data_IF_920455949238
#
_entry.id   IF_920455949238
#
_cell.length_a   1.000
_cell.length_b   1.000
_cell.length_c   1.000
_cell.angle_alpha   90.00
_cell.angle_beta   90.00
_cell.angle_gamma   90.00
#
_symmetry.space_group_name_H-M   'P 1'
#
loop_
_entity.id
_entity.type
_entity.pdbx_description
1 polymer ?
#
# COMPACT_ATOMS: atom_id res chain seq x y z
N UNK A 1 43.76 0.17 -46.34
CA UNK A 1 41.95 0.63 -46.65
C UNK A 1 41.39 -0.94 -46.20
N UNK A 2 40.30 -0.19 -45.04
CA UNK A 2 39.35 -1.12 -44.73
C UNK A 2 38.72 -0.36 -43.39
N UNK A 3 37.83 0.39 -43.46
CA UNK A 3 37.04 1.28 -42.41
C UNK A 3 36.38 0.44 -41.60
N UNK A 4 35.56 0.21 -40.51
CA UNK A 4 35.09 -0.08 -40.15
C UNK A 4 34.42 0.67 -38.64
N UNK A 5 34.33 1.83 -38.30
CA UNK A 5 33.10 2.02 -37.28
C UNK A 5 31.99 1.75 -37.41
N UNK A 6 31.51 1.10 -35.49
CA UNK A 6 30.57 0.56 -35.16
C UNK A 6 29.88 1.52 -34.20
N UNK A 7 29.21 2.35 -34.52
CA UNK A 7 28.49 3.52 -33.51
C UNK A 7 27.12 2.14 -32.96
N UNK A 8 27.54 1.95 -31.83
CA UNK A 8 26.44 0.94 -31.29
C UNK A 8 25.50 1.80 -30.47
N UNK A 9 24.48 2.35 -31.34
CA UNK A 9 23.53 3.45 -30.37
C UNK A 9 22.10 2.20 -29.80
N UNK A 10 22.46 1.85 -28.71
CA UNK A 10 20.99 1.31 -28.21
C UNK A 10 19.99 2.47 -27.59
N UNK A 11 19.12 2.37 -28.04
CA UNK A 11 17.81 3.06 -27.74
C UNK A 11 17.79 3.68 -26.46
N UNK A 12 17.28 4.65 -25.79
CA UNK A 12 16.65 4.90 -24.51
C UNK A 12 15.69 4.48 -24.59
N UNK A 13 15.60 3.57 -23.88
CA UNK A 13 14.05 2.50 -23.86
C UNK A 13 13.52 4.01 -22.58
N UNK A 14 12.62 4.93 -23.35
CA UNK A 14 11.87 5.78 -22.42
C UNK A 14 10.73 4.64 -21.77
N UNK A 15 10.63 4.19 -20.28
CA UNK A 15 10.03 4.19 -19.09
C UNK A 15 8.95 5.23 -19.38
N UNK A 16 8.30 5.62 -20.46
CA UNK A 16 6.99 6.59 -20.49
C UNK A 16 5.91 5.26 -20.22
N UNK A 17 4.97 5.57 -19.50
CA UNK A 17 3.62 5.15 -18.90
C UNK A 17 3.39 4.35 -18.44
N UNK A 18 3.59 4.37 -17.17
CA UNK A 18 2.84 3.17 -15.86
C UNK A 18 2.29 4.42 -15.08
N UNK A 19 1.76 5.95 -15.41
CA UNK A 19 1.26 6.64 -14.49
C UNK A 19 -0.28 6.52 -14.94
N UNK A 20 -0.71 6.68 -13.83
CA UNK A 20 -2.36 6.64 -13.68
C UNK A 20 -3.08 7.80 -14.10
N UNK A 21 -4.34 7.71 -14.68
CA UNK A 21 -4.85 9.14 -15.67
C UNK A 21 -4.68 10.44 -14.30
N UNK A 22 -4.25 10.39 -13.28
CA UNK A 22 -3.68 11.82 -12.92
C UNK A 22 -2.38 11.51 -12.38
N UNK A 23 -1.56 11.22 -13.05
CA UNK A 23 -0.29 11.26 -13.16
C UNK A 23 0.58 10.44 -12.50
N UNK A 24 -0.17 9.67 -11.67
CA UNK A 24 0.79 8.77 -10.59
C UNK A 24 1.27 7.45 -10.89
N UNK A 25 2.17 7.09 -10.46
CA UNK A 25 3.17 5.87 -10.91
C UNK A 25 1.77 4.86 -10.26
N UNK A 26 1.35 3.96 -11.07
CA UNK A 26 0.72 2.72 -10.27
C UNK A 26 1.96 1.84 -9.43
N UNK A 27 1.87 2.00 -8.76
CA UNK A 27 2.73 0.97 -7.52
C UNK A 27 1.76 -0.09 -6.74
N UNK A 28 2.78 -0.81 -5.48
CA UNK A 28 1.83 -2.04 -4.98
C UNK A 28 0.30 -1.47 -4.70
N UNK A 29 -0.15 -0.47 -4.10
CA UNK A 29 -1.22 -0.04 -3.79
C UNK A 29 -1.83 1.11 -4.43
N UNK A 30 -2.56 1.59 -4.76
CA UNK A 30 -3.17 3.11 -5.04
C UNK A 30 -4.51 3.06 -4.85
N UNK A 31 -4.73 4.62 -5.07
CA UNK A 31 -6.37 4.84 -4.67
C UNK A 31 -6.76 6.29 -4.22
N UNK A 32 -7.86 6.93 -4.19
CA UNK A 32 -8.45 7.87 -3.23
C UNK A 32 -8.41 8.47 -1.79
N UNK A 33 -8.36 9.24 -1.49
CA UNK A 33 -8.81 9.73 0.26
C UNK A 33 -9.58 10.65 0.02
N UNK A 34 -11.52 10.27 -0.31
CA UNK A 34 -12.71 11.14 0.23
C UNK A 34 -13.05 11.33 1.36
N UNK A 35 -13.90 12.99 0.61
CA UNK A 35 -14.34 13.07 1.83
C UNK A 35 -13.63 14.68 2.59
N UNK A 36 -13.71 15.33 3.51
CA UNK A 36 -13.00 16.56 3.65
C UNK A 36 -11.76 16.49 4.28
N UNK A 37 -10.98 16.91 3.81
CA UNK A 37 -9.62 16.56 3.86
C UNK A 37 -9.57 17.61 5.56
N UNK A 38 -8.60 17.19 6.69
CA UNK A 38 -8.65 18.26 7.69
C UNK A 38 -7.38 18.66 7.96
N UNK A 39 -7.12 19.86 8.10
CA UNK A 39 -6.70 20.76 9.22
C UNK A 39 -5.22 20.46 8.87
N UNK A 40 -3.75 20.71 8.24
CA UNK A 40 -2.16 20.30 8.77
C UNK A 40 -1.90 19.06 8.12
N UNK A 41 -0.32 18.59 8.29
CA UNK A 41 0.24 17.70 7.50
C UNK A 41 -0.52 16.62 7.21
N UNK A 42 -0.89 15.77 6.10
CA UNK A 42 -1.22 14.73 5.95
C UNK A 42 -0.81 13.89 5.58
N UNK A 43 0.06 12.52 6.30
CA UNK A 43 0.51 11.55 6.37
C UNK A 43 0.09 9.74 5.93
N UNK A 44 0.52 9.11 4.53
CA UNK A 44 -0.24 7.95 4.82
C UNK A 44 1.03 7.00 5.82
N UNK A 45 0.52 6.09 6.46
CA UNK A 45 1.16 4.78 7.03
C UNK A 45 0.50 3.73 7.02
N UNK A 46 1.78 2.69 7.07
CA UNK A 46 1.13 1.08 6.95
C UNK A 46 1.34 0.86 8.10
N UNK A 47 0.63 -0.13 9.09
CA UNK A 47 0.92 0.01 10.52
C UNK A 47 0.41 -1.17 10.32
N UNK A 48 1.03 -1.95 11.16
CA UNK A 48 0.48 -3.88 11.43
C UNK A 48 -0.58 -3.43 12.60
N UNK A 49 -1.66 -4.45 12.62
CA UNK A 49 -3.05 -4.62 13.06
C UNK A 49 -3.12 -6.01 13.53
N UNK A 50 -4.35 -6.27 14.88
CA UNK A 50 -4.71 -7.22 14.47
C UNK A 50 -6.16 -7.88 14.08
N UNK A 51 -6.10 -8.92 13.63
CA UNK A 51 -7.50 -8.99 13.06
C UNK A 51 -7.39 -10.58 13.45
N UNK A 52 -8.63 -11.34 13.62
CA UNK A 52 -9.32 -13.11 14.15
C UNK A 52 -8.33 -13.17 13.51
N UNK A 53 -7.31 -14.17 14.07
CA UNK A 53 -6.34 -15.31 13.64
C UNK A 53 -5.23 -14.39 13.39
N UNK A 54 -4.45 -13.70 13.25
CA UNK A 54 -3.59 -12.38 12.65
C UNK A 54 -3.11 -11.83 13.81
N UNK A 55 -1.33 -12.30 13.71
CA UNK A 55 -1.44 -11.46 14.96
C UNK A 55 -0.21 -10.24 13.97
N UNK A 56 -0.61 -8.94 14.93
CA UNK A 56 0.14 -7.60 14.25
C UNK A 56 1.84 -7.73 14.11
N UNK A 57 2.31 -7.74 13.29
CA UNK A 57 3.38 -7.49 13.13
C UNK A 57 4.42 -6.69 13.80
N UNK A 58 5.40 -6.78 14.30
CA UNK A 58 6.01 -5.65 14.56
C UNK A 58 6.46 -4.86 13.54
N UNK A 59 6.32 -3.81 13.26
CA UNK A 59 6.13 -2.80 12.38
C UNK A 59 6.49 -1.10 12.53
N UNK A 60 7.59 -0.95 12.04
CA UNK A 60 7.49 0.38 12.38
C UNK A 60 6.89 1.20 11.38
N UNK A 61 5.85 1.79 11.41
CA UNK A 61 5.53 2.41 10.42
C UNK A 61 6.00 3.58 9.62
N UNK A 62 5.52 3.10 8.22
CA UNK A 62 6.78 3.88 7.02
C UNK A 62 5.62 4.82 6.23
N UNK A 63 6.10 5.86 6.99
CA UNK A 63 5.82 7.22 6.04
C UNK A 63 5.96 7.17 3.97
N UNK A 64 4.57 7.31 3.48
CA UNK A 64 4.67 7.22 2.35
C UNK A 64 4.89 8.36 1.70
N UNK A 65 5.81 8.07 0.52
CA UNK A 65 5.85 9.82 -0.35
C UNK A 65 4.66 10.30 -1.04
N UNK A 66 4.07 9.26 -2.25
CA UNK A 66 3.35 9.08 -2.80
C UNK A 66 2.20 9.38 -3.08
N UNK A 67 1.67 11.07 -1.79
CA UNK A 67 0.62 11.58 -1.84
C UNK A 67 0.42 12.94 -2.28
N UNK A 68 -0.53 12.91 -3.18
CA UNK A 68 -0.85 14.45 -4.20
C UNK A 68 -1.83 14.95 -2.85
N UNK A 69 -1.95 16.02 -1.78
CA UNK A 69 -2.90 16.78 -1.77
C UNK A 69 -4.00 16.97 -2.15
N UNK A 70 -3.25 17.98 -3.70
CA UNK A 70 -4.54 18.55 -4.32
C UNK A 70 -5.56 17.48 -4.92
N UNK A 71 -4.97 16.58 -5.42
CA UNK A 71 -6.11 15.50 -6.11
C UNK A 71 -6.69 14.24 -4.55
N UNK A 72 -5.90 14.33 -3.50
CA UNK A 72 -6.67 13.72 -2.83
C UNK A 72 -6.48 11.97 -2.83
N UNK A 73 -5.40 11.91 -4.04
CA UNK A 73 -5.22 11.06 -4.37
C UNK A 73 -3.64 10.31 -3.70
N UNK A 74 -3.29 8.91 -4.04
CA UNK A 74 -2.16 8.01 -3.94
C UNK A 74 -1.60 7.16 -4.59
N UNK A 75 -0.32 6.84 -4.51
CA UNK A 75 -0.09 5.60 -4.78
C UNK A 75 1.17 5.03 -3.84
N UNK A 76 1.36 3.46 -3.42
CA UNK A 76 2.24 3.24 -2.40
C UNK A 76 2.88 2.32 -2.99
N UNK A 77 4.43 1.89 -2.47
CA UNK A 77 5.16 0.62 -2.61
C UNK A 77 4.87 -0.16 -1.29
N UNK A 78 4.12 -1.11 -1.38
CA UNK A 78 4.66 -1.86 -0.08
C UNK A 78 6.14 -2.62 0.74
N UNK A 79 6.34 -2.60 1.95
CA UNK A 79 7.90 -3.08 1.91
C UNK A 79 8.11 -4.28 0.76
N UNK A 80 9.26 -4.23 0.99
CA UNK A 80 9.90 -5.86 -0.24
C UNK A 80 10.22 -6.27 0.64
N UNK A 81 9.91 -6.76 2.22
CA UNK A 81 10.72 -7.53 3.53
C UNK A 81 9.38 -7.42 4.38
N UNK A 82 8.80 -7.45 4.54
CA UNK A 82 7.56 -7.79 5.47
C UNK A 82 7.49 -9.02 6.05
N UNK A 83 7.48 -8.69 7.62
CA UNK A 83 6.88 -10.01 8.48
C UNK A 83 5.94 -10.25 8.05
N UNK A 84 5.30 -11.79 8.31
CA UNK A 84 4.04 -12.56 8.49
C UNK A 84 3.46 -11.54 9.31
N UNK A 85 1.42 -11.21 8.84
CA UNK A 85 0.89 -10.72 9.77
C UNK A 85 -0.12 -9.78 8.45
N UNK A 86 -1.23 -9.12 9.69
CA UNK A 86 -1.92 -8.18 9.33
C UNK A 86 -1.50 -6.63 9.54
N UNK A 87 -1.56 -6.09 8.05
CA UNK A 87 -1.43 -4.26 8.40
C UNK A 87 -2.46 -3.42 7.49
N UNK A 88 -2.61 -2.35 8.03
CA UNK A 88 -3.68 -0.92 8.20
C UNK A 88 -2.83 -0.20 7.42
N UNK A 89 -3.57 -0.19 6.24
CA UNK A 89 -2.95 1.33 5.67
C UNK A 89 -3.99 2.28 5.95
N UNK A 90 -3.79 3.49 6.42
CA UNK A 90 -4.57 4.62 6.91
C UNK A 90 -3.74 6.08 6.22
N UNK A 91 -4.42 6.97 6.00
CA UNK A 91 -4.24 8.42 6.34
C UNK A 91 -4.25 8.86 7.58
N UNK A 92 -3.64 9.85 7.70
CA UNK A 92 -3.51 10.87 9.56
C UNK A 92 -3.23 12.19 9.14
N UNK A 93 -4.14 13.25 10.07
CA UNK A 93 -3.28 14.55 9.99
C UNK A 93 -2.49 14.31 11.29
N UNK A 94 -0.78 14.84 10.74
CA UNK A 94 0.32 14.59 11.63
C UNK A 94 0.29 15.86 12.34
N UNK A 95 0.10 15.24 13.58
CA UNK A 95 0.10 16.66 14.90
C UNK A 95 1.64 16.79 14.72
N UNK A 96 2.53 16.47 15.05
CA UNK A 96 4.31 16.90 14.99
C UNK A 96 4.27 16.54 16.47
N UNK A 97 3.85 15.38 17.29
CA UNK A 97 4.08 14.61 18.41
C UNK A 97 4.92 13.84 18.37
N UNK A 98 5.08 12.54 17.49
CA UNK A 98 5.99 12.14 17.09
C UNK A 98 6.21 11.85 15.94
N UNK A 99 7.45 12.53 15.08
CA UNK A 99 7.70 12.63 13.86
C UNK A 99 7.44 11.39 12.79
N UNK A 100 6.32 11.69 11.90
CA UNK A 100 6.43 10.49 10.78
C UNK A 100 5.41 9.44 11.52
N UNK A 101 4.84 9.72 12.35
CA UNK A 101 3.95 8.49 13.08
C UNK A 101 2.40 8.48 13.43
N UNK A 102 2.16 7.64 12.84
CA UNK A 102 0.34 8.14 13.64
C UNK A 102 0.48 8.07 14.95
N UNK A 103 -0.29 8.72 16.07
CA UNK A 103 -0.07 8.50 17.23
C UNK A 103 -2.06 8.32 17.12
N UNK A 104 -2.03 8.02 18.54
CA UNK A 104 -3.33 7.53 19.15
C UNK A 104 -3.86 9.09 19.56
N UNK A 105 -5.12 9.39 19.04
CA UNK A 105 -6.06 10.97 19.10
C UNK A 105 -5.71 11.99 17.94
N UNK A 106 -5.07 11.53 17.33
CA UNK A 106 -4.61 12.09 15.58
C UNK A 106 -6.01 11.83 14.60
N UNK A 107 -6.49 12.63 14.31
CA UNK A 107 -7.59 12.33 12.83
C UNK A 107 -7.04 11.51 12.24
N UNK A 108 -7.66 10.47 11.77
CA UNK A 108 -7.39 9.23 10.86
C UNK A 108 -8.54 8.91 9.90
N UNK A 109 -8.22 8.61 8.44
CA UNK A 109 -9.63 7.79 7.76
C UNK A 109 -9.92 6.94 8.55
N UNK A 110 -11.32 6.86 8.37
CA UNK A 110 -11.78 5.97 9.02
C UNK A 110 -11.61 4.04 8.31
N UNK A 111 -11.93 3.20 9.34
CA UNK A 111 -11.73 1.85 8.85
C UNK A 111 -12.63 1.53 7.73
N UNK A 112 -11.54 1.16 6.92
CA UNK A 112 -12.36 0.42 5.62
C UNK A 112 -12.92 -0.74 5.63
N UNK A 113 -13.17 -1.52 6.62
CA UNK A 113 -13.25 -3.21 6.72
C UNK A 113 -12.24 -3.93 6.18
N UNK A 114 -11.18 -3.20 5.88
CA UNK A 114 -10.16 -3.99 4.83
C UNK A 114 -8.89 -4.57 5.32
N UNK A 115 -8.12 -5.35 5.20
CA UNK A 115 -6.94 -5.49 5.84
C UNK A 115 -5.65 -6.12 4.47
N UNK A 116 -4.59 -5.61 4.79
CA UNK A 116 -3.44 -6.32 3.76
C UNK A 116 -3.02 -6.74 4.71
N UNK A 117 -3.06 -8.34 4.04
CA UNK A 117 -2.14 -9.84 5.14
C UNK A 117 -0.87 -9.96 4.20
N UNK A 118 0.30 -10.27 4.40
CA UNK A 118 1.49 -10.59 3.92
C UNK A 118 1.55 -11.92 4.38
N UNK A 119 1.73 -12.97 3.73
CA UNK A 119 1.90 -14.64 4.22
C UNK A 119 3.59 -14.57 3.33
N UNK A 120 4.55 -15.00 3.88
CA UNK A 120 5.72 -15.35 3.35
C UNK A 120 5.88 -16.93 2.51
N UNK A 121 5.11 -17.69 2.85
CA UNK A 121 5.16 -18.84 2.67
C UNK A 121 3.32 -20.02 2.14
N UNK A 122 2.51 -18.26 2.41
CA UNK A 122 1.03 -18.65 2.43
C UNK A 122 0.72 -19.48 3.55
N UNK A 123 -0.60 -19.54 4.11
CA UNK A 123 -1.43 -20.59 4.95
C UNK A 123 -2.60 -21.62 4.44
N UNK A 124 -2.79 -22.32 5.49
CA UNK A 124 -3.84 -23.03 5.21
C UNK A 124 -3.30 -23.72 4.18
N UNK A 125 -4.58 -24.22 3.45
CA UNK A 125 -4.98 -25.02 1.95
C UNK A 125 -4.34 -23.96 0.51
N UNK A 126 -4.40 -22.57 0.93
CA UNK A 126 -3.31 -22.18 0.02
C UNK A 126 -4.13 -21.34 -0.88
N UNK A 127 -6.02 -21.65 -0.90
CA UNK A 127 -6.83 -21.47 -2.21
C UNK A 127 -7.34 -19.85 -2.38
N UNK A 128 -6.44 -18.91 -1.24
CA UNK A 128 -7.47 -17.67 -1.33
C UNK A 128 -8.74 -17.41 -1.50
N UNK A 129 -9.45 -18.27 -0.81
CA UNK A 129 -10.80 -18.39 -0.69
C UNK A 129 -11.29 -17.57 0.84
N UNK A 130 -10.58 -17.71 1.67
CA UNK A 130 -10.29 -16.59 2.93
C UNK A 130 -9.46 -16.43 3.44
N UNK A 131 -9.21 -15.51 4.41
CA UNK A 131 -8.17 -14.52 4.74
C UNK A 131 -7.31 -15.84 6.15
N UNK A 132 -7.76 -17.00 6.44
CA UNK A 132 -6.99 -18.27 7.18
C UNK A 132 -6.32 -19.11 5.86
N UNK A 133 -6.39 -19.03 4.50
CA UNK A 133 -5.94 -19.99 3.51
C UNK A 133 -5.45 -18.87 2.20
N UNK A 134 -4.70 -17.65 2.93
CA UNK A 134 -3.79 -16.93 2.03
C UNK A 134 -2.59 -17.53 1.38
N UNK A 135 -2.43 -17.51 -0.22
CA UNK A 135 -1.20 -17.77 -0.80
C UNK A 135 -0.23 -16.68 -0.20
N UNK A 136 1.22 -17.25 -0.61
CA UNK A 136 2.42 -16.28 -0.56
C UNK A 136 2.02 -15.52 -1.00
N UNK A 137 2.72 -14.09 -0.41
CA UNK A 137 2.96 -12.83 -0.87
C UNK A 137 1.50 -12.17 0.12
N UNK A 138 1.25 -10.87 -0.52
CA UNK A 138 0.41 -10.30 -0.28
C UNK A 138 -1.67 -10.02 -0.47
N UNK A 139 -2.33 -10.30 0.58
CA UNK A 139 -3.32 -10.07 -0.12
C UNK A 139 -4.58 -9.09 0.05
N UNK A 140 -5.70 -8.59 -0.10
CA UNK A 140 -6.26 -7.54 0.21
C UNK A 140 -7.85 -8.64 0.99
N UNK A 141 -7.81 -8.58 2.26
CA UNK A 141 -9.07 -9.32 2.88
C UNK A 141 -9.73 -8.28 3.57
N UNK A 142 -11.72 -8.58 3.53
CA UNK A 142 -12.18 -8.05 4.18
C UNK A 142 -12.62 -8.82 5.79
N UNK A 143 -12.53 -7.96 6.30
CA UNK A 143 -12.55 -8.19 7.87
C UNK A 143 -13.92 -8.83 8.29
N UNK A 144 -14.90 -8.19 7.81
CA UNK A 144 -16.61 -8.66 7.87
C UNK A 144 -16.50 -10.18 7.90
N UNK A 145 -16.20 -10.33 6.43
CA UNK A 145 -16.53 -11.96 5.91
C UNK A 145 -14.99 -12.74 5.98
N UNK A 146 -14.54 -12.24 6.18
CA UNK A 146 -12.96 -13.12 6.65
C UNK A 146 -12.48 -13.17 4.77
N UNK A 147 -13.71 -12.82 4.08
CA UNK A 147 -12.93 -13.28 2.85
C UNK A 147 -11.79 -12.86 2.12
N UNK A 148 -11.11 -13.30 0.51
CA UNK A 148 -9.91 -12.54 0.14
C UNK A 148 -10.66 -11.88 -0.75
N UNK A 149 -10.66 -10.50 -0.73
CA UNK A 149 -10.79 -9.55 -2.42
C UNK A 149 -10.00 -10.05 -3.24
N UNK A 150 -8.67 -9.59 -2.67
CA UNK A 150 -7.76 -10.04 -4.00
C UNK A 150 -6.43 -10.38 -3.68
N UNK A 151 -5.82 -11.09 -4.23
CA UNK A 151 -3.94 -11.42 -3.86
C UNK A 151 -3.61 -11.32 -5.04
N UNK A 152 -1.94 -10.20 -4.53
CA UNK A 152 -1.11 -10.16 -5.47
C UNK A 152 -1.32 -8.27 -5.81
N UNK A 153 -0.31 -7.73 -5.84
CA UNK A 153 -0.63 -6.40 -6.59
C UNK A 153 -0.71 -6.71 -7.53
N UNK A 154 -0.94 -5.55 -8.26
CA UNK A 154 -1.31 -3.69 -7.54
C UNK A 154 -2.80 -3.71 -6.70
N UNK A 155 -3.37 -3.14 -5.86
CA UNK A 155 -4.26 -3.13 -5.08
C UNK A 155 -5.07 -1.66 -5.35
N UNK A 156 -6.13 -1.56 -5.49
CA UNK A 156 -7.12 -0.55 -5.52
C UNK A 156 -7.76 -0.07 -4.31
N UNK A 157 -7.39 1.13 -3.52
CA UNK A 157 -8.18 0.74 -1.63
C UNK A 157 -8.04 2.52 -1.39
N UNK A 158 -9.66 2.67 -2.07
CA UNK A 158 -10.42 4.01 -1.40
C UNK A 158 -10.27 3.73 -0.23
N UNK A 159 -9.87 5.18 0.18
CA UNK A 159 -10.55 5.52 1.88
C UNK A 159 -11.04 6.70 2.51
N UNK A 160 -11.35 6.99 2.93
CA UNK A 160 -12.42 8.09 3.72
C UNK A 160 -11.97 8.69 4.95
N UNK A 161 -12.10 10.01 4.61
CA UNK A 161 -12.29 10.87 5.95
C UNK A 161 -12.86 10.76 7.77
#
# INVERSE_FOLDING_TARGET
>A
MKKLAVVLTLPLALGLAACDTLGVPKLDVSGNILGTKPSGTVRLTLRGTTVNGWQTPVLDQINIPTFNPEKSAYAISLPEKPSDGAYELLAYADTGATANRYDEGETRTQVTGKVFIYAKDGLGDKSAKDCLNVKAGWSLCDTATMKVDQSGTPFDYDMTW
#
